data_IF_083370916279
#
_entry.id   IF_083370916279
#
_cell.length_a   1.000
_cell.length_b   1.000
_cell.length_c   1.000
_cell.angle_alpha   90.00
_cell.angle_beta   90.00
_cell.angle_gamma   90.00
#
_symmetry.space_group_name_H-M   'P 1'
#
loop_
_entity.id
_entity.type
_entity.pdbx_description
1 polymer ?
#
# COMPACT_ATOMS: atom_id res chain seq x y z
N UNK A 1 -15.04 0.91 5.89
CA UNK A 1 -14.75 1.59 7.23
C UNK A 1 -14.63 2.72 7.51
N UNK A 2 -14.64 3.65 8.34
CA UNK A 2 -14.60 5.24 8.60
C UNK A 2 -13.21 4.76 9.40
N UNK A 3 -12.09 5.18 9.39
CA UNK A 3 -11.55 5.69 10.73
C UNK A 3 -11.39 6.59 11.40
N UNK A 4 -11.26 7.96 10.56
CA UNK A 4 -11.76 9.30 11.08
C UNK A 4 -12.53 9.92 9.15
N UNK A 5 -12.28 10.86 9.68
CA UNK A 5 -12.89 12.20 8.45
C UNK A 5 -12.09 11.82 7.03
N UNK A 6 -11.88 11.69 6.08
CA UNK A 6 -11.08 11.53 4.92
C UNK A 6 -10.17 10.22 5.02
N UNK A 7 -10.01 9.59 6.10
CA UNK A 7 -9.53 8.17 6.25
C UNK A 7 -10.19 7.06 6.21
N UNK A 8 -10.03 6.35 4.88
CA UNK A 8 -11.47 5.08 4.97
C UNK A 8 -10.31 3.95 5.01
N UNK A 9 -10.60 2.98 5.49
CA UNK A 9 -9.92 1.38 5.43
C UNK A 9 -11.21 0.25 4.58
N UNK A 10 -10.69 -0.50 3.98
CA UNK A 10 -10.86 -1.80 3.73
C UNK A 10 -10.01 -2.50 3.62
N UNK A 11 -10.51 -3.68 4.68
CA UNK A 11 -9.39 -4.66 5.39
C UNK A 11 -9.84 -5.71 4.68
N UNK A 12 -9.39 -7.04 4.54
CA UNK A 12 -9.24 -7.53 3.88
C UNK A 12 -9.22 -8.95 4.96
N UNK A 13 -10.32 -9.70 5.40
CA UNK A 13 -10.44 -10.37 6.77
C UNK A 13 -10.95 -11.68 6.54
N UNK A 14 -10.65 -12.51 4.84
CA UNK A 14 -10.60 -13.66 4.98
C UNK A 14 -9.69 -14.16 5.24
N UNK A 15 -8.71 -15.43 6.14
CA UNK A 15 -7.62 -15.27 5.98
C UNK A 15 -7.44 -16.91 5.22
N UNK A 16 -8.01 -17.48 4.44
CA UNK A 16 -8.00 -18.62 3.71
C UNK A 16 -7.56 -17.78 1.91
N UNK A 17 -7.66 -16.70 2.16
CA UNK A 17 -7.58 -16.23 0.68
C UNK A 17 -6.24 -14.74 0.58
N UNK A 18 -5.79 -14.83 -0.18
CA UNK A 18 -4.50 -14.08 -0.11
C UNK A 18 -5.28 -12.77 -1.00
N UNK A 19 -5.94 -11.16 0.04
CA UNK A 19 -5.85 -10.12 -0.63
C UNK A 19 -5.06 -9.08 -0.02
N UNK A 20 -4.82 -7.88 -0.40
CA UNK A 20 -4.47 -6.71 0.36
C UNK A 20 -6.14 -5.75 1.31
N UNK A 21 -5.22 -4.66 2.34
CA UNK A 21 -5.94 -4.00 2.39
C UNK A 21 -5.73 -2.86 1.99
N UNK A 22 -6.77 -1.92 1.73
CA UNK A 22 -6.74 -0.91 0.87
C UNK A 22 -7.43 0.51 1.29
N UNK A 23 -6.98 1.59 0.78
CA UNK A 23 -7.46 2.92 1.71
C UNK A 23 -7.52 4.20 0.76
N UNK A 24 -8.76 5.10 1.35
CA UNK A 24 -9.30 5.82 0.72
C UNK A 24 -8.40 7.26 1.56
N UNK A 25 -7.47 7.83 1.21
CA UNK A 25 -7.14 9.37 1.49
C UNK A 25 -7.36 10.19 1.32
N UNK A 26 -8.36 11.40 1.83
CA UNK A 26 -8.82 12.59 1.51
C UNK A 26 -9.67 12.45 1.88
N UNK A 27 -10.90 13.99 1.40
CA UNK A 27 -11.93 14.39 1.67
C UNK A 27 -12.67 14.53 0.12
N UNK A 28 -13.04 15.52 -0.37
CA UNK A 28 -13.44 15.79 -1.89
C UNK A 28 -12.10 15.27 -2.95
N UNK A 29 -11.36 15.20 -3.10
CA UNK A 29 -10.46 14.56 -4.21
C UNK A 29 -9.37 13.64 -3.38
N UNK A 30 -9.59 12.70 -3.43
CA UNK A 30 -8.57 11.35 -2.57
C UNK A 30 -7.57 10.65 -3.16
N UNK A 31 -6.54 10.13 -2.54
CA UNK A 31 -6.17 9.09 -3.34
C UNK A 31 -6.89 7.60 -2.85
N UNK A 32 -7.02 6.19 -3.65
CA UNK A 32 -6.79 5.29 -3.21
C UNK A 32 -5.81 4.09 -3.19
N UNK A 33 -5.35 3.88 -2.36
CA UNK A 33 -4.14 2.65 -2.19
C UNK A 33 -4.36 1.76 -2.36
N UNK A 34 -3.81 1.05 -3.17
CA UNK A 34 -3.85 -0.21 -3.52
C UNK A 34 -5.11 -1.06 -3.52
N UNK A 35 -5.85 -2.34 -4.48
CA UNK A 35 -6.87 -2.41 -5.25
C UNK A 35 -6.79 -3.81 -5.52
N UNK A 36 -6.24 -4.53 -4.90
CA UNK A 36 -6.21 -6.04 -4.40
C UNK A 36 -6.35 -6.96 -5.63
N UNK A 37 -6.84 -8.04 -5.51
CA UNK A 37 -7.05 -9.12 -6.92
C UNK A 37 -8.48 -8.61 -7.62
N UNK A 38 -8.68 -9.21 -8.66
CA UNK A 38 -9.46 -8.27 -9.44
C UNK A 38 -10.94 -9.51 -8.70
N UNK A 39 -11.07 -10.92 -8.77
CA UNK A 39 -11.79 -11.31 -7.97
C UNK A 39 -12.41 -10.68 -6.46
N UNK A 40 -11.48 -10.35 -6.29
CA UNK A 40 -12.14 -9.80 -5.03
C UNK A 40 -12.47 -8.08 -4.98
N UNK A 41 -12.73 -7.44 -5.84
CA UNK A 41 -12.64 -5.67 -6.10
C UNK A 41 -14.32 -5.41 -5.85
N UNK A 42 -14.85 -6.39 -5.98
CA UNK A 42 -16.43 -6.26 -5.14
C UNK A 42 -16.42 -6.00 -3.88
N UNK A 43 -15.49 -6.62 -2.96
CA UNK A 43 -15.12 -6.28 -1.82
C UNK A 43 -15.22 -5.26 -1.21
N UNK A 44 -13.85 -4.37 -2.13
CA UNK A 44 -13.62 -2.57 -1.83
C UNK A 44 -14.55 -2.00 -2.77
N UNK A 45 -14.99 -2.19 -3.57
CA UNK A 45 -16.28 -1.03 -4.01
C UNK A 45 -17.66 -1.38 -3.68
N UNK A 46 -17.64 -1.98 -3.10
CA UNK A 46 -19.03 -2.40 -1.50
C UNK A 46 -18.62 -1.75 -0.43
N UNK A 47 -17.39 -1.57 0.02
CA UNK A 47 -16.85 -1.03 0.83
C UNK A 47 -17.18 0.43 0.80
N UNK A 48 -16.46 1.14 -0.11
CA UNK A 48 -16.28 2.51 -0.70
C UNK A 48 -18.42 3.14 -0.52
N UNK A 49 -18.97 1.99 -1.05
CA UNK A 49 -20.25 2.69 -1.57
C UNK A 49 -20.75 2.94 -0.13
N UNK A 50 -20.66 1.57 0.51
CA UNK A 50 -21.49 1.78 2.34
C UNK A 50 -21.09 2.70 2.70
N UNK A 51 -19.34 3.16 2.61
CA UNK A 51 -19.27 4.58 2.98
C UNK A 51 -19.38 6.22 2.60
N UNK A 52 -19.98 5.86 1.48
CA UNK A 52 -20.55 7.37 1.28
C UNK A 52 -19.14 7.64 -0.27
N UNK A 53 -18.37 7.02 -0.33
CA UNK A 53 -16.67 7.29 -0.83
C UNK A 53 -17.26 6.73 -2.36
N UNK A 54 -17.55 7.83 -3.45
CA UNK A 54 -17.36 7.63 -5.02
C UNK A 54 -16.56 7.85 -5.30
N UNK A 55 -16.49 7.11 -6.38
CA UNK A 55 -15.24 6.33 -7.63
C UNK A 55 -14.66 8.11 -8.00
N UNK A 56 -15.87 8.98 -8.22
CA UNK A 56 -15.36 10.45 -8.83
C UNK A 56 -14.95 10.92 -7.75
N UNK A 57 -15.12 11.03 -6.62
CA UNK A 57 -13.93 11.46 -5.47
C UNK A 57 -12.32 11.08 -5.64
N UNK A 58 -12.26 10.16 -6.25
CA UNK A 58 -10.94 9.47 -6.54
C UNK A 58 -9.90 10.15 -7.80
N UNK A 59 -8.88 10.64 -7.69
CA UNK A 59 -8.29 10.96 -8.63
C UNK A 59 -7.17 10.41 -9.01
N UNK A 60 -6.27 9.63 -7.88
CA UNK A 60 -5.22 8.84 -7.88
C UNK A 60 -4.88 7.52 -7.49
N UNK A 61 -5.05 6.38 -8.28
CA UNK A 61 -4.16 5.19 -7.77
C UNK A 61 -3.51 4.95 -7.54
N UNK A 62 -2.80 5.36 -6.23
CA UNK A 62 -1.23 4.88 -5.89
C UNK A 62 -1.20 3.01 -5.53
N UNK A 63 -0.26 2.48 -6.36
CA UNK A 63 0.09 1.51 -5.98
C UNK A 63 1.31 1.15 -4.82
N UNK A 64 1.29 0.88 -4.05
CA UNK A 64 2.65 0.68 -3.31
C UNK A 64 3.39 -0.21 -3.98
N UNK A 65 3.45 -1.47 -4.27
CA UNK A 65 3.87 -2.13 -4.91
C UNK A 65 3.60 -3.47 -5.66
N UNK A 66 4.04 -3.76 -6.68
CA UNK A 66 3.25 -4.86 -8.18
C UNK A 66 2.87 -6.48 -7.87
N UNK A 67 2.92 -6.51 -6.48
CA UNK A 67 2.48 -7.75 -6.14
C UNK A 67 1.05 -8.05 -6.48
N UNK A 68 0.42 -9.20 -7.32
CA UNK A 68 -0.90 -9.32 -7.91
C UNK A 68 -2.02 -8.94 -6.71
N UNK A 69 -1.56 -9.39 -5.32
CA UNK A 69 -3.11 -8.90 -4.21
C UNK A 69 -2.96 -7.00 -3.91
N UNK A 70 -2.29 -6.93 -4.88
CA UNK A 70 -2.13 -5.45 -4.50
C UNK A 70 -2.62 -4.30 -5.52
N UNK A 71 -2.45 -5.35 -6.96
CA UNK A 71 -2.32 -4.80 -8.25
C UNK A 71 -3.05 -5.23 -9.64
N UNK A 72 -3.58 -6.39 -9.32
CA UNK A 72 -4.40 -6.95 -9.92
C UNK A 72 -5.71 -6.53 -10.66
N UNK A 73 -6.67 -5.68 -9.68
CA UNK A 73 -7.53 -5.09 -9.66
C UNK A 73 -7.45 -3.80 -10.61
N UNK A 74 -6.35 -3.07 -10.32
CA UNK A 74 -5.91 -2.08 -11.29
C UNK A 74 -6.68 -1.47 -12.21
N UNK A 75 -7.17 -2.31 -13.27
CA UNK A 75 -7.75 -2.26 -14.47
C UNK A 75 -9.79 -1.60 -14.19
N UNK A 76 -10.01 -1.67 -12.95
CA UNK A 76 -11.55 -1.31 -12.58
C UNK A 76 -11.58 0.02 -12.48
N UNK A 77 -10.22 0.83 -11.94
CA UNK A 77 -10.35 2.14 -11.74
C UNK A 77 -9.58 3.07 -12.96
N UNK A 78 -9.22 2.33 -13.79
CA UNK A 78 -8.60 3.02 -14.61
C UNK A 78 -9.37 3.47 -16.03
N UNK A 79 -10.34 4.19 -15.61
CA UNK A 79 -11.16 4.55 -16.72
C UNK A 79 -10.75 5.90 -17.66
N UNK A 80 -9.60 6.29 -17.45
CA UNK A 80 -8.30 7.72 -18.38
C UNK A 80 -8.83 9.07 -17.09
N UNK A 81 -9.96 8.93 -16.52
CA UNK A 81 -10.34 9.86 -15.22
C UNK A 81 -9.10 9.64 -14.16
N UNK A 82 -9.49 8.99 -13.61
CA UNK A 82 -8.56 8.13 -12.48
C UNK A 82 -7.55 7.88 -13.08
N UNK A 83 -5.99 8.50 -12.10
CA UNK A 83 -4.69 7.95 -12.80
C UNK A 83 -4.52 7.22 -11.71
N UNK A 84 -3.08 6.39 -12.30
CA UNK A 84 -2.62 5.64 -11.85
C UNK A 84 -1.10 5.46 -11.43
N UNK A 85 -0.44 5.59 -10.75
CA UNK A 85 0.75 6.02 -10.04
C UNK A 85 1.46 4.83 -9.26
N UNK A 86 3.00 4.45 -9.44
CA UNK A 86 3.61 3.64 -8.36
C UNK A 86 4.91 4.37 -8.38
N UNK A 87 6.22 3.37 -7.78
CA UNK A 87 7.26 3.93 -8.23
C UNK A 87 8.07 3.32 -9.38
N UNK A 88 8.57 4.05 -9.85
CA UNK A 88 9.51 3.87 -11.40
C UNK A 88 10.00 2.21 -11.30
N UNK A 89 10.67 1.86 -10.18
CA UNK A 89 11.40 0.48 -9.97
C UNK A 89 10.78 -0.61 -10.25
N UNK A 90 9.28 -0.05 -9.62
CA UNK A 90 7.94 -1.47 -9.24
C UNK A 90 7.51 -1.45 -10.90
N UNK A 91 7.47 -0.68 -11.53
CA UNK A 91 6.96 -1.03 -13.16
C UNK A 91 7.87 -1.93 -13.72
N UNK A 92 9.21 -1.66 -13.63
CA UNK A 92 10.75 -2.23 -13.99
C UNK A 92 10.76 -3.64 -13.27
N UNK A 93 10.69 -3.92 -12.44
CA UNK A 93 10.48 -5.03 -11.49
C UNK A 93 9.37 -5.69 -12.24
N UNK A 94 7.74 -5.18 -12.34
CA UNK A 94 6.91 -5.90 -12.61
C UNK A 94 7.14 -6.50 -14.01
N UNK A 95 7.83 -5.82 -14.88
CA UNK A 95 8.06 -6.35 -16.41
C UNK A 95 9.20 -7.27 -16.27
N UNK A 96 10.51 -7.34 -16.00
CA UNK A 96 11.25 -8.75 -15.52
C UNK A 96 10.89 -9.59 -14.67
N UNK A 97 10.59 -9.41 -13.28
CA UNK A 97 11.19 -10.61 -12.64
C UNK A 97 9.67 -10.76 -11.61
N UNK A 98 9.21 -9.23 -11.62
CA UNK A 98 8.09 -9.49 -11.14
C UNK A 98 6.55 -10.72 -11.62
N UNK A 99 6.91 -10.74 -12.75
CA UNK A 99 5.64 -11.56 -13.66
C UNK A 99 5.76 -12.26 -13.17
N UNK A 100 6.90 -12.92 -13.00
CA UNK A 100 6.98 -14.82 -12.32
C UNK A 100 5.36 -15.17 -10.86
N UNK A 101 5.33 -14.17 -10.27
CA UNK A 101 4.08 -14.54 -9.36
C UNK A 101 3.02 -14.36 -10.00
N UNK A 102 2.46 -13.40 -10.98
CA UNK A 102 1.30 -13.23 -11.38
C UNK A 102 1.47 -15.24 -12.41
N UNK A 103 2.24 -15.34 -13.17
CA UNK A 103 2.46 -16.65 -13.79
C UNK A 103 2.27 -17.95 -12.86
N UNK A 104 2.50 -17.94 -11.59
CA UNK A 104 2.89 -18.86 -10.24
C UNK A 104 1.36 -19.01 -9.81
N UNK A 105 0.24 -17.93 -10.00
CA UNK A 105 -1.21 -17.85 -9.80
C UNK A 105 -1.66 -18.33 -10.71
N UNK A 106 -1.17 -18.10 -11.85
CA UNK A 106 -2.48 -18.58 -13.07
C UNK A 106 -2.77 -16.91 -13.71
N UNK A 107 -2.07 -16.10 -13.24
CA UNK A 107 -3.18 -14.49 -13.43
C UNK A 107 -2.09 -13.92 -14.50
N UNK A 108 -2.68 -13.08 -15.34
CA UNK A 108 -2.45 -12.38 -16.31
C UNK A 108 -1.75 -11.01 -15.72
N UNK A 109 -0.65 -10.31 -16.27
CA UNK A 109 -0.71 -9.16 -15.55
C UNK A 109 -1.54 -7.99 -16.15
N UNK A 110 -2.07 -7.37 -15.36
CA UNK A 110 -3.02 -5.76 -16.15
C UNK A 110 -2.16 -4.92 -17.48
N UNK A 111 -2.55 -5.01 -18.03
CA UNK A 111 -2.58 -4.03 -19.22
C UNK A 111 -2.44 -2.88 -18.86
N UNK A 112 -2.74 -1.98 -18.18
CA UNK A 112 -3.11 -0.48 -17.34
C UNK A 112 -1.64 0.55 -17.40
N UNK A 113 -1.53 1.53 -18.26
CA UNK A 113 -0.58 2.23 -18.53
C UNK A 113 -0.58 3.12 -16.74
N UNK A 114 0.80 3.52 -16.26
CA UNK A 114 1.32 3.79 -15.15
C UNK A 114 1.04 5.46 -15.84
N UNK A 115 0.40 6.37 -15.31
CA UNK A 115 0.08 7.55 -15.77
C UNK A 115 1.85 8.50 -15.47
N UNK A 116 2.38 7.97 -14.52
CA UNK A 116 3.24 8.95 -14.09
C UNK A 116 3.69 8.02 -13.12
N UNK A 117 5.11 8.09 -12.83
CA UNK A 117 6.01 7.40 -11.26
C UNK A 117 6.41 8.49 -10.45
N UNK A 118 5.82 7.67 -9.26
CA UNK A 118 5.88 8.31 -7.73
C UNK A 118 7.38 7.86 -7.58
N UNK A 119 8.19 8.97 -6.69
CA UNK A 119 9.30 8.92 -6.44
C UNK A 119 9.60 9.80 -4.61
N UNK A 120 10.64 9.43 -4.01
CA UNK A 120 10.38 10.02 -2.52
C UNK A 120 10.40 11.32 -2.84
N UNK A 121 9.35 11.85 -1.70
CA UNK A 121 9.27 13.54 -1.89
C UNK A 121 8.07 14.01 -1.58
N UNK A 122 7.37 15.02 -1.75
CA UNK A 122 6.03 15.34 -1.53
C UNK A 122 5.53 15.21 -2.64
N UNK A 123 4.20 14.57 -2.59
CA UNK A 123 2.57 14.29 -3.76
C UNK A 123 1.41 15.39 -3.11
N UNK A 124 1.12 16.00 -3.65
CA UNK A 124 -0.51 17.17 -3.87
C UNK A 124 -1.15 16.09 -4.33
N UNK A 125 -2.52 16.17 -3.96
CA UNK A 125 -3.92 15.58 -4.17
C UNK A 125 -4.72 16.29 -3.44
N UNK A 126 -5.50 16.79 -4.28
CA UNK A 126 -6.71 17.75 -3.61
C UNK A 126 -6.02 18.96 -2.91
N UNK A 127 -6.40 18.97 -1.52
CA UNK A 127 -6.44 19.99 -0.62
C UNK A 127 -4.98 19.29 0.00
N UNK A 128 -4.50 17.94 0.17
CA UNK A 128 -3.57 17.05 1.05
C UNK A 128 -2.24 16.58 0.10
N UNK A 129 -1.32 16.84 1.58
CA UNK A 129 -0.14 17.02 1.29
C UNK A 129 0.71 15.45 2.07
N UNK A 130 0.60 14.46 1.20
CA UNK A 130 1.88 13.44 1.55
C UNK A 130 3.31 13.53 1.38
N UNK A 131 3.75 12.52 1.92
CA UNK A 131 5.08 12.47 1.76
C UNK A 131 5.40 10.89 0.98
N UNK A 132 5.81 10.66 -0.06
CA UNK A 132 6.31 9.44 -0.66
C UNK A 132 7.48 9.16 -0.35
N UNK A 133 7.74 7.43 0.36
CA UNK A 133 9.00 7.44 0.90
C UNK A 133 9.09 6.37 0.03
N UNK A 134 10.29 6.19 -0.33
CA UNK A 134 10.92 4.78 -1.30
C UNK A 134 11.22 3.89 -0.10
N UNK A 135 10.98 2.92 -0.47
CA UNK A 135 11.01 1.94 0.92
C UNK A 135 11.23 0.34 0.17
N UNK A 136 12.54 -0.07 0.18
CA UNK A 136 12.75 -1.60 -1.21
C UNK A 136 13.14 -1.99 0.37
N UNK A 137 12.94 -3.49 0.08
CA UNK A 137 13.21 -4.84 0.33
C UNK A 137 11.96 -5.97 1.02
N UNK A 138 10.82 -5.63 0.37
CA UNK A 138 10.20 -6.44 0.12
C UNK A 138 9.32 -6.70 -1.44
N UNK A 139 9.50 -5.42 -1.77
CA UNK A 139 10.09 -5.36 -3.35
C UNK A 139 10.92 -4.08 -4.04
N UNK A 140 11.29 -3.86 -4.85
CA UNK A 140 12.44 -3.21 -5.43
C UNK A 140 11.70 -1.58 -5.16
N UNK A 141 10.80 -1.62 -5.43
CA UNK A 141 10.08 -0.08 -5.90
C UNK A 141 8.83 0.26 -4.97
N UNK A 142 8.73 -0.64 -3.74
CA UNK A 142 8.26 -0.49 -2.94
C UNK A 142 8.09 1.06 -1.99
N UNK A 143 6.60 1.27 -1.68
CA UNK A 143 6.80 2.74 -0.97
C UNK A 143 5.80 2.74 -0.22
N UNK A 144 6.10 3.74 0.76
CA UNK A 144 5.07 4.07 1.89
C UNK A 144 4.46 5.38 2.01
N UNK A 145 3.28 5.60 1.99
CA UNK A 145 2.81 7.05 2.02
C UNK A 145 2.31 7.45 3.67
N UNK A 146 2.84 8.68 3.67
CA UNK A 146 2.53 9.09 5.05
C UNK A 146 2.01 10.15 4.70
N UNK A 147 0.88 10.98 5.57
CA UNK A 147 0.39 12.24 5.42
C UNK A 147 0.49 12.39 7.02
N UNK A 148 1.12 13.95 6.98
CA UNK A 148 2.11 14.17 8.41
C UNK A 148 0.92 14.78 9.00
N UNK A 149 -0.01 15.71 8.42
CA UNK A 149 -0.74 16.42 8.46
C UNK A 149 -2.13 15.97 10.16
N UNK A 150 -2.05 14.41 9.45
CA UNK A 150 -3.49 13.53 10.05
C UNK A 150 -1.88 12.40 10.71
N UNK A 151 -1.02 12.03 10.85
CA UNK A 151 -0.01 11.37 11.28
C UNK A 151 -0.10 9.73 10.92
N UNK A 152 -0.89 9.62 9.70
CA UNK A 152 -0.89 8.75 9.20
C UNK A 152 0.03 7.96 8.25
N UNK A 153 0.35 6.80 8.20
CA UNK A 153 1.37 5.88 7.55
C UNK A 153 0.74 4.89 6.97
N UNK A 154 0.39 4.63 5.55
CA UNK A 154 0.09 3.43 5.00
C UNK A 154 1.40 2.75 4.59
N UNK A 155 1.91 1.35 4.42
CA UNK A 155 3.17 0.80 4.83
C UNK A 155 3.25 -0.15 3.73
N UNK A 156 2.13 -0.42 3.01
CA UNK A 156 1.70 -1.61 1.86
C UNK A 156 2.53 -2.73 2.53
N UNK A 157 3.50 -3.50 2.18
CA UNK A 157 3.90 -5.02 2.67
C UNK A 157 5.04 -4.35 3.52
N UNK A 158 5.21 -3.50 4.16
CA UNK A 158 7.04 -2.85 4.80
C UNK A 158 6.60 -3.59 5.79
N UNK A 159 5.29 -3.02 6.75
CA UNK A 159 5.26 -3.33 8.24
C UNK A 159 3.93 -3.55 8.57
N UNK A 160 3.36 -4.95 8.92
CA UNK A 160 2.11 -5.32 9.58
C UNK A 160 2.62 -5.39 11.29
N UNK A 161 1.24 -5.76 11.28
CA UNK A 161 1.23 -6.09 13.71
C UNK A 161 1.64 -6.85 13.35
N UNK A 162 2.39 -6.77 14.59
CA UNK A 162 3.70 -7.80 14.61
C UNK A 162 4.34 -8.21 13.66
N UNK A 163 4.96 -8.02 12.67
CA UNK A 163 5.19 -8.56 11.17
C UNK A 163 5.80 -7.60 10.40
N UNK A 164 6.52 -8.31 9.34
CA UNK A 164 7.23 -7.57 8.19
C UNK A 164 6.45 -8.18 7.10
N UNK A 165 6.61 -7.49 5.76
CA UNK A 165 6.80 -8.09 4.50
C UNK A 165 7.98 -9.10 4.07
N UNK A 166 7.45 -10.72 3.28
CA UNK A 166 8.41 -11.45 3.01
C UNK A 166 9.85 -10.77 2.23
N UNK A 167 10.70 -11.54 2.03
CA UNK A 167 11.75 -10.72 1.32
C UNK A 167 12.66 -12.42 0.41
N UNK A 168 11.83 -13.27 0.40
CA UNK A 168 12.30 -14.59 -0.28
C UNK A 168 11.69 -14.78 -1.63
N UNK A 169 10.58 -13.71 -2.36
CA UNK A 169 10.33 -13.38 -3.58
C UNK A 169 11.70 -12.60 -4.31
N UNK A 170 11.46 -12.64 -5.78
CA UNK A 170 12.25 -11.76 -6.99
C UNK A 170 12.08 -10.56 -6.40
N UNK A 171 13.59 -9.94 -6.35
CA UNK A 171 13.62 -8.97 -6.16
C UNK A 171 13.06 -8.18 -4.15
N UNK A 172 13.36 -9.32 -3.60
CA UNK A 172 13.84 -9.06 -2.51
C UNK A 172 14.61 -8.79 -1.52
N UNK A 173 14.37 -8.29 -0.41
CA UNK A 173 16.25 -7.91 0.05
C UNK A 173 16.02 -7.87 1.68
N UNK A 174 16.18 -9.08 2.44
CA UNK A 174 16.25 -8.36 3.99
C UNK A 174 16.66 -7.08 4.47
N UNK A 175 18.17 -6.84 4.22
CA UNK A 175 18.69 -5.91 4.66
C UNK A 175 18.16 -4.43 4.22
N UNK A 176 17.83 -4.39 3.03
CA UNK A 176 16.93 -2.75 2.68
C UNK A 176 15.55 -2.47 3.21
N UNK A 177 14.69 -3.89 3.33
CA UNK A 177 13.68 -4.19 4.57
C UNK A 177 13.85 -3.88 5.93
N UNK A 178 14.99 -3.96 6.22
CA UNK A 178 15.39 -3.37 7.64
C UNK A 178 15.93 -2.34 7.75
N UNK A 179 16.46 -1.31 6.90
CA UNK A 179 16.69 -0.17 6.83
C UNK A 179 15.77 0.97 6.06
N UNK A 180 14.80 0.23 5.48
CA UNK A 180 13.46 1.03 5.29
C UNK A 180 12.63 0.96 6.12
N UNK A 181 12.52 0.06 7.27
CA UNK A 181 11.59 0.27 8.27
C UNK A 181 12.36 1.00 9.57
N UNK A 182 14.02 1.37 9.69
CA UNK A 182 14.30 1.95 10.46
C UNK A 182 14.06 3.65 9.67
N UNK A 183 13.94 3.98 8.24
CA UNK A 183 13.35 5.16 7.89
C UNK A 183 12.14 5.61 8.37
N UNK A 184 10.79 4.81 7.96
CA UNK A 184 9.52 4.97 8.50
C UNK A 184 9.24 5.04 10.32
N UNK A 185 9.82 4.58 10.83
CA UNK A 185 9.72 4.08 12.38
C UNK A 185 9.88 5.64 13.23
N UNK A 186 11.02 6.66 12.14
CA UNK A 186 11.30 7.68 12.97
C UNK A 186 9.99 8.89 12.75
N UNK A 187 9.13 8.56 11.94
CA UNK A 187 8.38 9.37 12.05
C UNK A 187 6.71 9.34 12.62
N UNK A 188 6.74 10.11 13.24
CA UNK A 188 5.12 11.04 14.31
C UNK A 188 3.89 10.27 13.61
N UNK A 189 3.85 9.26 13.74
CA UNK A 189 2.54 8.20 13.18
C UNK A 189 1.58 7.55 14.55
N UNK A 190 0.53 7.84 14.34
CA UNK A 190 -0.52 8.07 15.43
C UNK A 190 -1.69 6.65 14.52
N UNK A 191 -1.62 6.60 13.43
CA UNK A 191 -2.23 5.30 12.42
C UNK A 191 -1.69 5.14 11.16
N UNK A 192 -1.38 3.67 11.51
CA UNK A 192 -0.52 2.91 10.70
C UNK A 192 -1.59 1.89 9.91
N UNK A 193 -1.20 1.57 8.60
CA UNK A 193 -2.37 1.27 7.47
C UNK A 193 -1.57 0.15 6.95
N UNK A 194 -1.13 -0.98 6.93
CA UNK A 194 -0.64 -1.87 6.63
C UNK A 194 -1.31 -2.49 5.18
N UNK A 195 -0.50 -3.35 5.04
CA UNK A 195 -1.00 -4.04 3.53
C UNK A 195 -1.95 -5.23 4.24
N UNK A 196 -1.48 -6.13 4.56
CA UNK A 196 -1.90 -7.24 5.68
C UNK A 196 -2.83 -6.62 7.29
N UNK A 197 -3.46 -7.81 7.72
CA UNK A 197 -3.89 -7.34 8.65
C UNK A 197 -4.40 -6.23 9.43
N UNK A 198 -4.00 -6.23 10.65
CA UNK A 198 -4.70 -5.36 11.74
C UNK A 198 -4.49 -3.93 12.07
N UNK A 199 -5.11 -2.83 11.62
CA UNK A 199 -4.22 -1.33 11.35
C UNK A 199 -4.48 -1.01 12.66
N UNK A 200 -3.60 -0.21 13.03
CA UNK A 200 -2.81 0.22 14.54
C UNK A 200 -3.03 1.99 14.12
N UNK A 201 -4.08 1.57 15.85
CA UNK A 201 -4.24 3.12 16.14
C UNK A 201 -4.09 3.58 17.32
N UNK A 202 -2.99 4.57 18.02
CA UNK A 202 -2.58 5.08 18.51
C UNK A 202 -0.98 4.64 18.79
N UNK A 203 -0.63 6.12 18.86
CA UNK A 203 1.03 6.49 18.90
C UNK A 203 2.40 5.11 19.65
N UNK A 204 1.85 4.84 20.92
CA UNK A 204 2.09 4.28 21.70
C UNK A 204 1.90 2.57 21.25
N UNK A 205 0.83 2.27 20.55
CA UNK A 205 1.04 1.49 19.89
C UNK A 205 1.91 0.70 18.66
N UNK A 206 1.47 1.96 17.72
CA UNK A 206 2.75 2.10 16.83
C UNK A 206 4.26 1.95 16.95
N UNK A 207 4.62 2.32 17.97
CA UNK A 207 5.90 2.38 18.52
C UNK A 207 6.43 0.73 19.54
N UNK A 208 5.28 0.67 19.87
CA UNK A 208 5.74 -0.78 20.52
C UNK A 208 5.78 -1.75 19.21
N UNK A 209 4.81 -1.81 18.09
CA UNK A 209 4.89 -2.47 17.27
C UNK A 209 5.81 -2.64 16.37
N UNK A 210 6.67 -1.38 16.67
CA UNK A 210 8.46 -1.08 15.84
C UNK A 210 9.12 -1.90 16.34
N UNK A 211 8.61 -1.40 17.85
CA UNK A 211 9.90 -2.41 18.91
C UNK A 211 9.77 -3.83 18.73
N UNK A 212 8.69 -4.79 18.42
CA UNK A 212 8.27 -5.72 18.55
C UNK A 212 9.04 -6.66 17.46
N UNK A 213 8.67 -5.46 16.11
CA UNK A 213 9.21 -6.21 14.89
C UNK A 213 11.22 -6.12 14.82
N UNK A 214 11.79 -4.95 15.64
CA UNK A 214 13.07 -5.16 15.49
C UNK A 214 13.54 -5.96 16.76
N UNK A 215 12.87 -6.42 17.44
CA UNK A 215 13.26 -7.74 18.18
C UNK A 215 13.25 -8.95 17.74
N UNK A 216 12.07 -8.90 16.80
CA UNK A 216 11.84 -10.64 16.35
C UNK A 216 12.54 -11.00 15.15
N UNK A 217 12.74 -9.60 13.98
CA UNK A 217 12.73 -10.34 13.06
C UNK A 217 14.12 -9.54 12.25
N UNK A 218 14.11 -8.26 13.20
CA UNK A 218 16.10 -7.70 12.62
C UNK A 218 17.11 -9.29 13.23
N UNK A 219 17.45 -9.90 13.83
CA UNK A 219 18.29 -11.15 13.83
C UNK A 219 17.78 -11.98 12.92
N UNK A 220 17.01 -12.02 12.18
CA UNK A 220 16.68 -12.52 10.76
C UNK A 220 16.98 -12.57 9.47
N UNK A 221 17.10 -11.00 9.00
CA UNK A 221 17.08 -10.96 7.94
C UNK A 221 18.52 -9.94 7.78
#
# INVERSE_FOLDING_TARGET
MIIENGIYAYPWQNYFENNCNSYVLGEDRAVLVDVGHKRHVDHLLRGMEQDGVSLDSIDLVIITHCHPDHYEAVGTFADGRIKVACHKEEEEYLRREGGVLYQMMGIAIPRVPIDFHLKEGTLQVGGCLYQVIHTPGHSPGGICIYWPERRVLVTGDLVFYRGVGRTDFPGGDGKQLMESIEKVRRLDVEILLPGHGEIIVGEDRVQENFRAIEESYYPLL
#
